data_IF_347040684997
#
_entry.id   IF_347040684997
#
_cell.length_a   1.000
_cell.length_b   1.000
_cell.length_c   1.000
_cell.angle_alpha   90.00
_cell.angle_beta   90.00
_cell.angle_gamma   90.00
#
_symmetry.space_group_name_H-M   'P 1'
#
loop_
_entity.id
_entity.type
_entity.pdbx_description
1 polymer ?
#
# COMPACT_ATOMS: atom_id res chain seq x y z
N UNK A 1 -28.40 2.69 -11.53
CA UNK A 1 -27.14 2.38 -10.63
C UNK A 1 -27.45 1.38 -10.07
N UNK A 2 -26.32 0.48 -10.58
CA UNK A 2 -26.53 -1.39 -10.12
C UNK A 2 -26.14 -1.67 -8.24
N UNK A 3 -26.52 -2.65 -8.34
CA UNK A 3 -26.51 -2.81 -6.98
C UNK A 3 -24.80 -3.11 -6.39
N UNK A 4 -24.62 -3.43 -5.51
CA UNK A 4 -23.54 -3.78 -5.11
C UNK A 4 -22.50 -5.31 -5.31
N UNK A 5 -22.24 -5.50 -6.02
CA UNK A 5 -21.49 -6.76 -5.45
C UNK A 5 -20.39 -7.13 -4.61
N UNK A 6 -20.32 -8.16 -3.84
CA UNK A 6 -19.45 -8.11 -3.11
C UNK A 6 -19.52 -9.85 -2.75
N UNK A 7 -18.11 -10.44 -3.41
CA UNK A 7 -17.66 -11.91 -3.55
C UNK A 7 -16.77 -11.86 -3.67
N UNK A 8 -16.36 -13.31 -4.13
CA UNK A 8 -14.52 -13.75 -4.09
C UNK A 8 -14.57 -14.44 -5.42
N UNK A 9 -13.46 -14.59 -5.69
CA UNK A 9 -13.25 -16.01 -7.09
C UNK A 9 -13.84 -17.27 -6.41
N UNK A 10 -14.03 -17.67 -5.28
CA UNK A 10 -14.50 -18.85 -4.86
C UNK A 10 -15.38 -19.05 -4.76
N UNK A 11 -16.34 -17.65 -5.17
CA UNK A 11 -18.42 -18.10 -5.32
C UNK A 11 -18.23 -18.35 -6.44
N UNK A 12 -19.96 -18.75 -6.76
CA UNK A 12 -20.50 -18.96 -8.00
C UNK A 12 -21.39 -17.66 -8.31
N UNK A 13 -21.33 -16.89 -8.80
CA UNK A 13 -22.34 -15.80 -9.44
C UNK A 13 -22.16 -15.61 -10.97
N UNK A 14 -23.20 -15.48 -11.78
CA UNK A 14 -23.37 -15.25 -12.99
C UNK A 14 -24.59 -14.48 -12.97
N UNK A 15 -24.56 -13.15 -14.09
CA UNK A 15 -25.76 -12.00 -13.93
C UNK A 15 -25.07 -11.23 -15.05
N UNK A 16 -25.54 -10.33 -15.17
CA UNK A 16 -25.48 -9.07 -16.70
C UNK A 16 -25.16 -7.73 -15.65
N UNK A 17 -24.39 -7.02 -15.71
CA UNK A 17 -24.19 -5.40 -15.34
C UNK A 17 -24.25 -4.33 -16.65
N UNK A 18 -23.99 -3.30 -15.77
CA UNK A 18 -23.66 -2.15 -16.82
C UNK A 18 -22.97 -2.72 -18.52
N UNK A 19 -22.13 -3.20 -18.23
CA UNK A 19 -21.16 -3.59 -19.48
C UNK A 19 -21.33 -4.62 -20.39
N UNK A 20 -21.92 -5.81 -19.68
CA UNK A 20 -22.72 -7.17 -20.07
C UNK A 20 -22.81 -7.96 -19.27
N UNK A 21 -22.65 -8.85 -19.69
CA UNK A 21 -22.60 -10.52 -19.01
C UNK A 21 -21.41 -10.28 -18.23
N UNK A 22 -20.97 -11.31 -16.86
CA UNK A 22 -20.30 -11.06 -16.07
C UNK A 22 -20.71 -12.19 -15.25
N UNK A 23 -19.40 -13.14 -15.09
CA UNK A 23 -19.33 -14.61 -14.00
C UNK A 23 -18.46 -14.27 -13.44
N UNK A 24 -18.12 -15.21 -11.91
CA UNK A 24 -17.36 -15.49 -11.15
C UNK A 24 -17.56 -16.94 -11.03
N UNK A 25 -16.95 -17.93 -11.35
CA UNK A 25 -16.69 -19.14 -11.28
C UNK A 25 -15.74 -20.25 -11.55
N UNK A 26 -15.15 -21.56 -10.90
CA UNK A 26 -14.10 -22.30 -10.92
C UNK A 26 -12.75 -21.39 -10.79
N UNK A 27 -12.89 -20.55 -9.73
CA UNK A 27 -11.85 -19.81 -9.70
C UNK A 27 -11.39 -18.31 -10.48
N UNK A 28 -11.93 -18.74 -11.60
CA UNK A 28 -12.23 -17.22 -12.22
C UNK A 28 -13.25 -16.54 -12.46
N UNK A 29 -12.68 -15.15 -12.36
CA UNK A 29 -14.00 -13.83 -12.47
C UNK A 29 -13.82 -13.23 -14.05
N UNK A 30 -14.57 -12.57 -14.69
CA UNK A 30 -15.22 -11.84 -15.83
C UNK A 30 -15.82 -10.96 -16.33
N UNK A 31 -15.49 -9.93 -16.63
CA UNK A 31 -16.29 -8.88 -16.89
C UNK A 31 -17.11 -8.27 -15.29
N UNK A 32 -16.20 -8.24 -14.34
CA UNK A 32 -17.35 -7.86 -13.20
C UNK A 32 -16.93 -6.29 -12.79
N UNK A 33 -17.96 -5.40 -12.60
CA UNK A 33 -18.03 -4.18 -12.14
C UNK A 33 -18.37 -3.91 -10.77
N UNK A 34 -17.58 -3.25 -10.48
CA UNK A 34 -17.44 -2.77 -9.43
C UNK A 34 -17.48 -1.36 -8.42
N UNK A 35 -19.06 -1.01 -7.71
CA UNK A 35 -19.13 0.10 -7.74
C UNK A 35 -20.09 0.04 -6.80
N UNK A 36 -19.80 1.41 -5.75
CA UNK A 36 -21.26 1.76 -4.74
C UNK A 36 -20.96 0.81 -3.63
N UNK A 37 -19.41 0.34 -3.42
CA UNK A 37 -19.47 -0.53 -2.23
C UNK A 37 -19.01 -1.91 -2.54
N UNK A 38 -19.12 -2.15 -4.02
CA UNK A 38 -19.01 -3.57 -4.45
C UNK A 38 -17.82 -3.76 -4.48
N UNK A 39 -17.17 -5.07 -3.98
CA UNK A 39 -15.63 -5.46 -3.83
C UNK A 39 -16.01 -7.30 -4.53
N UNK A 40 -14.73 -7.29 -5.22
CA UNK A 40 -13.96 -8.90 -5.48
C UNK A 40 -12.73 -8.99 -4.79
N UNK A 41 -12.47 -10.42 -4.12
CA UNK A 41 -11.84 -10.58 -3.65
C UNK A 41 -11.02 -11.59 -4.53
N UNK A 42 -9.81 -11.51 -5.01
CA UNK A 42 -9.30 -12.63 -6.42
C UNK A 42 -8.20 -13.57 -5.50
N UNK A 43 -8.82 -14.42 -4.96
CA UNK A 43 -7.47 -15.05 -4.21
C UNK A 43 -6.64 -15.51 -4.74
N UNK A 44 -5.67 -16.16 -3.85
CA UNK A 44 -4.45 -17.20 -4.69
C UNK A 44 -4.75 -18.20 -5.27
N UNK A 45 -4.08 -18.40 -6.62
CA UNK A 45 -4.32 -19.66 -7.69
C UNK A 45 -5.53 -19.17 -8.77
N UNK A 46 -6.59 -18.12 -8.15
CA UNK A 46 -7.38 -17.33 -9.07
C UNK A 46 -7.12 -16.41 -10.17
N UNK A 47 -7.86 -16.03 -10.77
CA UNK A 47 -8.32 -15.11 -11.86
C UNK A 47 -9.23 -14.21 -11.59
N UNK A 48 -8.72 -12.86 -12.43
CA UNK A 48 -9.92 -11.92 -12.97
C UNK A 48 -9.60 -11.24 -14.19
N UNK A 49 -10.60 -11.05 -14.75
CA UNK A 49 -9.67 -10.17 -16.48
C UNK A 49 -11.34 -9.56 -16.28
N UNK A 50 -11.20 -8.46 -17.01
CA UNK A 50 -11.62 -6.94 -17.93
C UNK A 50 -12.38 -6.68 -16.45
N UNK A 51 -11.75 -6.25 -15.28
CA UNK A 51 -12.58 -5.68 -13.95
C UNK A 51 -12.52 -4.27 -13.92
N UNK A 52 -13.80 -3.85 -14.03
CA UNK A 52 -13.75 -1.96 -13.98
C UNK A 52 -14.29 -1.80 -11.83
N UNK A 53 -13.08 -1.03 -11.94
CA UNK A 53 -13.10 -0.45 -10.28
C UNK A 53 -13.59 0.57 -10.35
N UNK A 54 -14.78 0.93 -10.06
CA UNK A 54 -15.41 2.46 -10.00
C UNK A 54 -15.40 3.28 -8.88
N UNK A 55 -16.05 4.63 -9.10
CA UNK A 55 -16.10 4.99 -7.75
C UNK A 55 -17.42 3.80 -6.52
N UNK A 56 -16.64 4.08 -5.41
CA UNK A 56 -16.47 2.98 -4.22
C UNK A 56 -16.55 1.85 -4.20
N UNK A 57 -15.85 1.08 -5.69
CA UNK A 57 -15.51 -0.19 -5.79
C UNK A 57 -13.75 -0.53 -5.22
N UNK A 58 -14.14 -1.47 -4.39
CA UNK A 58 -12.40 -1.78 -4.07
C UNK A 58 -12.45 -3.77 -5.14
N UNK A 59 -11.46 -3.50 -5.13
CA UNK A 59 -10.17 -4.89 -6.03
C UNK A 59 -9.48 -5.05 -5.08
N UNK A 60 -9.35 -6.55 -4.67
CA UNK A 60 -8.36 -7.32 -4.11
C UNK A 60 -7.91 -8.15 -3.91
N UNK A 61 -6.46 -8.38 -4.63
CA UNK A 61 -5.99 -9.44 -5.23
C UNK A 61 -5.18 -9.80 -3.87
N UNK A 62 -5.21 -11.30 -3.61
CA UNK A 62 -4.28 -11.98 -2.62
C UNK A 62 -2.75 -12.02 -3.65
N UNK A 63 -1.71 -12.51 -2.39
CA UNK A 63 -0.41 -12.92 -3.03
C UNK A 63 -0.66 -14.44 -3.43
N UNK A 64 -0.40 -14.58 -4.92
CA UNK A 64 -0.62 -15.43 -5.68
C UNK A 64 -1.62 -15.25 -6.76
N UNK A 65 -2.54 -14.53 -6.82
CA UNK A 65 -3.61 -13.85 -6.96
C UNK A 65 -3.78 -13.34 -8.57
N UNK A 66 -4.15 -13.32 -9.59
CA UNK A 66 -3.48 -12.49 -11.15
C UNK A 66 -4.99 -12.06 -11.08
N UNK A 67 -5.62 -10.71 -11.73
CA UNK A 67 -6.36 -9.69 -12.36
C UNK A 67 -5.57 -8.73 -13.14
N UNK A 68 -6.07 -9.05 -14.21
CA UNK A 68 -5.56 -8.71 -15.96
C UNK A 68 -6.65 -8.02 -16.56
N UNK A 69 -5.88 -6.75 -17.21
CA UNK A 69 -7.69 -5.53 -18.01
C UNK A 69 -7.94 -5.12 -16.81
N UNK A 70 -7.79 -4.59 -15.99
CA UNK A 70 -8.39 -4.02 -14.67
C UNK A 70 -8.17 -2.44 -15.44
N UNK A 71 -9.17 -2.25 -15.50
CA UNK A 71 -9.60 -0.71 -15.04
C UNK A 71 -10.24 0.07 -13.92
N UNK A 72 -9.31 0.77 -13.44
CA UNK A 72 -9.46 2.04 -12.34
C UNK A 72 -9.76 3.26 -12.39
N UNK A 73 -10.87 3.38 -12.19
CA UNK A 73 -11.52 4.83 -12.42
C UNK A 73 -11.61 6.13 -10.68
N UNK A 74 -11.91 7.19 -11.09
CA UNK A 74 -12.25 7.84 -9.43
C UNK A 74 -13.32 7.39 -8.84
N UNK A 75 -12.94 7.52 -7.48
CA UNK A 75 -13.20 6.61 -6.39
C UNK A 75 -12.97 5.20 -6.16
N UNK A 76 -12.25 4.60 -6.91
CA UNK A 76 -11.92 3.05 -6.90
C UNK A 76 -10.61 2.82 -5.89
N UNK A 77 -10.53 1.69 -5.26
CA UNK A 77 -9.93 1.33 -4.64
C UNK A 77 -8.94 0.03 -4.48
N UNK A 78 -7.49 0.17 -4.95
CA UNK A 78 -6.73 -1.41 -5.42
C UNK A 78 -6.02 -1.90 -3.45
N UNK A 79 -6.28 -2.89 -2.74
CA UNK A 79 -5.82 -3.71 -1.93
C UNK A 79 -5.13 -5.18 -2.56
N UNK A 80 -3.52 -4.66 -2.49
CA UNK A 80 -3.00 -5.86 -3.22
C UNK A 80 -1.34 -6.20 -2.49
N UNK A 81 -0.36 -7.05 -2.61
CA UNK A 81 0.87 -6.35 -2.04
C UNK A 81 2.06 -7.29 -3.33
N UNK A 82 2.91 -7.15 -2.94
CA UNK A 82 3.90 -7.57 -4.00
C UNK A 82 4.12 -8.96 -4.43
N UNK A 83 3.46 -9.55 -3.74
CA UNK A 83 3.29 -11.19 -4.36
C UNK A 83 1.65 -11.28 -5.37
N UNK A 84 0.92 -10.60 -5.61
CA UNK A 84 -0.19 -10.46 -6.55
C UNK A 84 0.28 -10.13 -7.91
N UNK A 85 -0.37 -10.72 -9.20
CA UNK A 85 -0.23 -10.12 -10.57
C UNK A 85 -1.49 -9.40 -10.46
N UNK A 86 -1.07 -8.30 -11.26
CA UNK A 86 -1.74 -7.22 -11.53
C UNK A 86 -1.39 -6.41 -12.79
N UNK A 87 -2.64 -6.30 -13.80
CA UNK A 87 -1.93 -5.40 -14.68
C UNK A 87 -3.20 -4.70 -15.21
N UNK A 88 -2.91 -3.60 -15.59
CA UNK A 88 -4.11 -2.23 -15.84
C UNK A 88 -3.80 -0.61 -16.26
N UNK A 89 -4.67 0.06 -16.00
CA UNK A 89 -4.87 1.05 -16.07
C UNK A 89 -5.70 1.93 -15.00
N UNK A 90 -4.74 3.21 -14.63
CA UNK A 90 -5.83 3.80 -13.32
C UNK A 90 -5.60 5.46 -14.11
N UNK A 91 -6.05 6.69 -13.21
CA UNK A 91 -6.45 8.20 -13.56
C UNK A 91 -4.62 8.64 -14.24
N UNK A 92 -3.54 7.77 -13.24
CA UNK A 92 -1.87 8.04 -13.78
C UNK A 92 -1.66 7.33 -14.83
N UNK A 93 -2.38 6.37 -15.56
CA UNK A 93 -1.90 5.68 -16.55
C UNK A 93 -2.10 3.98 -16.45
N UNK A 94 -0.97 3.66 -17.03
CA UNK A 94 -0.66 2.30 -16.86
C UNK A 94 -0.07 1.72 -15.51
N UNK A 95 -0.76 0.87 -15.31
CA UNK A 95 0.39 0.06 -13.62
C UNK A 95 0.47 -1.09 -13.63
N UNK A 96 1.51 -1.64 -12.96
CA UNK A 96 1.17 -3.02 -12.99
C UNK A 96 1.94 -3.63 -11.52
N UNK A 97 1.80 -4.80 -11.04
CA UNK A 97 2.16 -5.57 -10.25
C UNK A 97 2.77 -6.85 -11.02
N UNK A 98 3.84 -7.87 -10.46
CA UNK A 98 4.34 -8.50 -11.33
C UNK A 98 4.56 -9.45 -9.75
N UNK A 99 3.76 -10.32 -9.32
CA UNK A 99 3.92 -11.21 -8.21
C UNK A 99 5.13 -11.70 -8.40
N UNK A 100 5.61 -12.33 -9.79
CA UNK A 100 6.95 -12.89 -9.57
C UNK A 100 8.02 -12.48 -8.72
N UNK A 101 8.58 -11.08 -9.42
CA UNK A 101 9.42 -10.26 -9.36
C UNK A 101 9.47 -9.74 -8.27
N UNK A 102 7.93 -9.45 -7.44
CA UNK A 102 8.10 -8.40 -6.74
C UNK A 102 8.06 -7.10 -6.90
N UNK A 103 7.51 -6.84 -8.49
CA UNK A 103 7.80 -5.20 -9.07
C UNK A 103 6.54 -4.74 -9.29
N UNK A 104 6.43 -3.77 -9.13
CA UNK A 104 5.03 -2.67 -8.87
C UNK A 104 5.77 -1.28 -9.41
N UNK A 105 4.79 -0.97 -10.48
CA UNK A 105 4.83 0.29 -11.26
C UNK A 105 3.62 1.16 -11.24
N UNK A 106 3.26 2.24 -11.14
CA UNK A 106 2.49 3.31 -11.47
C UNK A 106 1.03 3.32 -10.78
N UNK A 107 1.43 2.91 -9.47
CA UNK A 107 0.43 2.61 -8.62
C UNK A 107 -0.54 3.62 -8.44
N UNK A 108 -1.58 3.48 -8.01
CA UNK A 108 -2.57 5.21 -7.81
C UNK A 108 -3.16 3.98 -6.55
N UNK A 109 -2.57 4.77 -5.48
CA UNK A 109 -3.69 4.02 -4.02
C UNK A 109 -4.62 5.47 -3.69
N UNK A 110 -5.55 4.94 -3.29
CA UNK A 110 -6.71 6.78 -2.69
C UNK A 110 -7.92 5.70 -2.40
N UNK A 111 -8.97 6.41 -1.86
CA UNK A 111 -10.00 5.73 -1.49
C UNK A 111 -9.84 4.66 -0.23
N UNK A 112 -9.39 4.28 0.29
CA UNK A 112 -8.77 2.69 0.84
C UNK A 112 -8.22 1.87 0.09
N UNK A 113 -7.80 2.04 -0.71
CA UNK A 113 -6.47 1.42 -1.31
C UNK A 113 -5.33 1.51 -1.04
N UNK A 114 -4.51 0.13 -0.80
CA UNK A 114 -3.73 -0.13 0.27
C UNK A 114 -2.64 -0.96 -0.60
N UNK A 115 -0.94 -1.10 -0.20
CA UNK A 115 -0.45 -1.59 -0.95
C UNK A 115 0.90 -1.85 -0.01
N UNK A 116 1.26 -3.20 -0.04
CA UNK A 116 2.18 -3.51 1.40
C UNK A 116 3.54 -4.19 -0.39
N UNK A 117 4.56 -3.83 0.00
CA UNK A 117 6.39 -4.03 -0.57
C UNK A 117 6.76 -5.09 0.30
N UNK A 118 6.79 -5.96 0.15
CA UNK A 118 7.26 -7.21 0.62
C UNK A 118 9.00 -7.39 0.85
N UNK A 119 9.32 -7.78 1.59
CA UNK A 119 10.54 -8.23 1.57
C UNK A 119 11.27 -8.69 0.02
N UNK A 120 12.57 -7.61 -0.60
CA UNK A 120 12.92 -7.84 -1.69
C UNK A 120 12.21 -7.20 -2.88
N UNK A 121 11.32 -7.15 -2.84
CA UNK A 121 9.80 -6.17 -3.45
C UNK A 121 10.67 -5.26 -3.51
N UNK A 122 9.81 -4.65 -5.03
CA UNK A 122 10.14 -2.43 -5.46
C UNK A 122 9.09 -2.16 -6.26
N UNK A 123 8.89 -0.83 -5.49
CA UNK A 123 7.76 -0.29 -5.82
C UNK A 123 8.30 0.69 -6.12
N UNK A 124 7.57 0.73 -7.77
CA UNK A 124 8.37 2.51 -8.78
C UNK A 124 6.93 3.58 -8.83
N UNK A 125 7.28 4.42 -8.98
CA UNK A 125 6.42 5.59 -9.60
C UNK A 125 4.82 5.59 -8.83
N UNK A 126 4.82 5.04 -7.48
CA UNK A 126 4.23 5.36 -6.47
C UNK A 126 2.97 6.03 -6.12
N UNK A 127 1.59 6.78 -6.43
CA UNK A 127 0.95 7.29 -6.20
C UNK A 127 0.07 6.83 -5.08
N UNK A 128 0.42 7.59 -3.67
CA UNK A 128 -0.67 7.25 -2.23
C UNK A 128 -1.54 8.50 -2.40
N UNK A 129 -2.71 8.76 -2.30
CA UNK A 129 -4.00 9.82 -2.47
C UNK A 129 -3.99 10.04 -0.99
N UNK A 130 -5.47 10.34 -1.13
CA UNK A 130 -5.94 10.68 0.00
C UNK A 130 -6.78 9.24 0.42
N UNK A 131 -6.45 9.00 2.09
CA UNK A 131 -6.74 7.59 2.61
C UNK A 131 -5.88 6.39 2.25
N UNK A 132 -4.99 6.29 0.99
CA UNK A 132 -3.94 5.67 0.68
C UNK A 132 -3.19 5.31 1.61
N UNK A 133 -2.42 4.04 1.54
CA UNK A 133 -1.74 3.69 2.69
C UNK A 133 -0.80 2.60 1.35
N UNK A 134 0.61 3.16 2.00
CA UNK A 134 1.65 2.06 1.26
C UNK A 134 2.03 1.74 2.23
N UNK A 135 2.51 0.33 2.70
CA UNK A 135 3.06 -0.41 3.43
C UNK A 135 4.40 -1.16 3.39
N UNK A 136 5.84 -0.88 3.82
CA UNK A 136 6.68 -1.46 3.43
C UNK A 136 7.65 -2.43 4.14
N UNK A 137 7.54 -3.49 4.30
CA UNK A 137 8.36 -4.94 4.94
C UNK A 137 9.87 -4.38 5.04
N UNK A 138 10.48 -4.94 6.08
CA UNK A 138 11.97 -5.05 6.32
C UNK A 138 12.61 -5.31 4.51
N UNK A 139 13.00 -4.64 4.26
CA UNK A 139 13.67 -4.93 2.85
C UNK A 139 13.18 -5.10 1.75
N UNK A 140 11.73 -4.23 1.99
CA UNK A 140 11.19 -3.35 0.72
C UNK A 140 11.74 -2.55 0.17
N UNK A 141 11.57 -1.99 -1.10
CA UNK A 141 12.29 -0.63 -1.70
C UNK A 141 11.35 -0.22 -2.00
N UNK A 142 11.94 1.48 -2.78
CA UNK A 142 11.11 2.31 -3.75
C UNK A 142 12.34 3.10 -4.52
N UNK A 143 11.62 3.29 -5.74
CA UNK A 143 12.33 3.87 -6.83
C UNK A 143 11.54 5.00 -7.80
N UNK A 144 12.39 5.73 -8.31
CA UNK A 144 11.23 6.70 -9.23
C UNK A 144 10.79 7.97 -8.11
N UNK A 145 9.63 8.24 -8.66
CA UNK A 145 8.36 9.09 -8.02
C UNK A 145 7.60 8.40 -6.79
N UNK A 146 8.00 8.70 -5.80
CA UNK A 146 7.07 8.39 -4.43
C UNK A 146 6.26 9.46 -3.78
N UNK A 147 5.10 9.55 -3.95
CA UNK A 147 4.19 11.00 -4.11
C UNK A 147 3.02 10.64 -3.08
N UNK A 148 2.96 11.38 -1.67
CA UNK A 148 2.38 10.98 -0.53
C UNK A 148 1.35 12.63 -0.78
N UNK A 149 -0.02 12.41 -1.24
CA UNK A 149 -0.76 13.65 -0.57
C UNK A 149 -1.28 13.50 0.66
N UNK A 150 -2.11 14.60 0.57
CA UNK A 150 -2.98 14.73 2.42
C UNK A 150 -3.56 14.08 2.86
N UNK A 151 -3.25 13.44 4.52
CA UNK A 151 -4.52 12.13 4.39
C UNK A 151 -3.75 11.16 3.96
N UNK A 152 -2.57 11.30 2.89
CA UNK A 152 -2.00 9.29 2.41
C UNK A 152 -1.00 9.14 3.78
N UNK A 153 -0.67 7.95 4.09
CA UNK A 153 0.12 7.17 5.08
C UNK A 153 1.43 6.24 4.07
N UNK A 154 2.30 6.81 4.49
CA UNK A 154 3.18 5.08 4.49
C UNK A 154 4.55 4.95 5.49
N UNK A 155 4.02 3.98 5.96
CA UNK A 155 4.27 2.72 6.82
C UNK A 155 5.45 2.07 6.78
N UNK A 156 6.87 2.23 7.32
CA UNK A 156 7.94 1.24 7.66
C UNK A 156 8.02 0.65 8.68
N UNK A 157 7.88 -1.13 8.24
CA UNK A 157 8.02 -1.88 9.29
C UNK A 157 9.50 -2.61 9.34
N UNK A 158 10.03 -1.67 8.85
CA UNK A 158 11.70 -2.19 8.96
C UNK A 158 12.73 -1.34 8.24
N UNK A 159 13.99 -1.65 7.99
CA UNK A 159 14.80 -0.50 6.99
C UNK A 159 14.17 -0.69 5.42
N UNK A 160 14.43 0.66 5.15
CA UNK A 160 13.65 0.20 3.68
C UNK A 160 14.64 1.93 2.62
N UNK A 161 14.97 1.48 1.74
CA UNK A 161 15.74 2.27 0.66
C UNK A 161 14.92 2.70 -0.14
N UNK A 162 15.02 3.64 -0.46
CA UNK A 162 14.15 4.55 -1.54
C UNK A 162 15.72 5.34 -2.71
N UNK A 163 15.38 4.64 -3.91
CA UNK A 163 16.57 5.00 -4.85
C UNK A 163 15.85 6.62 -5.32
N UNK A 164 15.04 6.69 -5.38
CA UNK A 164 14.28 7.92 -5.62
C UNK A 164 13.84 9.24 -4.93
N UNK A 165 12.88 9.69 -5.36
CA UNK A 165 11.99 11.24 -5.01
C UNK A 165 10.88 10.41 -3.75
N UNK A 166 10.89 11.28 -2.50
CA UNK A 166 10.05 10.96 -1.86
C UNK A 166 9.40 12.16 -1.95
N UNK A 167 8.20 12.50 -2.24
CA UNK A 167 7.12 13.88 -2.27
C UNK A 167 6.38 13.94 -0.87
N UNK A 168 6.38 14.32 0.07
CA UNK A 168 5.56 14.40 1.31
C UNK A 168 4.97 15.55 1.69
N UNK A 169 3.18 15.11 1.32
CA UNK A 169 2.46 16.15 2.20
C UNK A 169 1.52 15.45 2.95
N UNK A 170 1.55 14.01 3.40
CA UNK A 170 0.91 13.03 4.11
C UNK A 170 1.69 12.62 5.02
N UNK A 171 1.69 11.18 5.75
CA UNK A 171 2.34 10.82 6.88
C UNK A 171 3.43 9.70 6.53
N UNK A 172 4.58 9.96 6.99
CA UNK A 172 5.55 8.78 6.95
C UNK A 172 5.59 8.47 8.60
N UNK A 173 5.47 6.70 8.81
CA UNK A 173 5.45 6.70 10.13
C UNK A 173 6.30 5.12 10.02
N UNK A 174 7.14 5.12 11.03
CA UNK A 174 7.93 3.68 11.57
C UNK A 174 7.04 2.98 12.35
N UNK A 175 6.90 1.54 11.99
CA UNK A 175 5.99 1.30 12.59
C UNK A 175 6.53 0.00 14.12
N UNK A 176 5.72 0.24 14.93
CA UNK A 176 6.43 -0.94 16.15
C UNK A 176 5.73 -2.67 15.41
N UNK A 177 6.72 -2.79 15.06
CA UNK A 177 6.88 -4.62 15.11
C UNK A 177 6.58 -5.17 15.89
N UNK A 178 5.20 -5.15 16.78
CA UNK A 178 4.23 -5.76 17.71
C UNK A 178 4.67 -7.32 16.39
N UNK A 179 4.86 -8.05 16.92
CA UNK A 179 4.85 -9.84 16.41
C UNK A 179 3.55 -9.96 16.35
N UNK A 180 2.42 -10.25 15.61
CA UNK A 180 1.27 -11.02 15.69
C UNK A 180 0.36 -10.94 17.02
N UNK A 181 1.41 -11.87 17.79
CA UNK A 181 1.13 -12.29 19.04
C UNK A 181 0.68 -11.47 20.20
N UNK A 182 1.33 -10.25 20.18
CA UNK A 182 0.95 -8.99 20.74
C UNK A 182 -0.21 -7.85 21.09
N UNK A 183 -0.79 -8.14 20.03
CA UNK A 183 -2.10 -7.87 19.69
C UNK A 183 -3.40 -7.32 20.57
N UNK A 184 -3.24 -8.81 21.54
CA UNK A 184 -4.03 -9.05 22.55
C UNK A 184 -3.71 -8.43 23.87
N UNK A 185 -2.24 -7.66 24.17
CA UNK A 185 -1.82 -7.68 25.45
C UNK A 185 -2.07 -5.57 25.63
N UNK A 186 -2.99 -4.88 25.24
CA UNK A 186 -2.89 -3.33 25.31
C UNK A 186 -3.29 -3.05 26.68
N UNK A 187 -3.60 -4.20 27.46
CA UNK A 187 -4.11 -4.11 29.02
C UNK A 187 -3.07 -4.16 29.86
N UNK A 188 -1.89 -4.87 29.81
CA UNK A 188 -0.90 -5.29 30.40
C UNK A 188 0.82 -4.89 29.72
N UNK A 189 0.75 -3.73 28.92
CA UNK A 189 2.45 -3.67 28.59
C UNK A 189 2.49 -3.16 29.41
N UNK A 190 3.45 -3.09 31.01
CA UNK A 190 4.08 -2.89 31.53
C UNK A 190 5.73 -2.66 30.60
N UNK A 191 5.98 -1.45 30.98
CA UNK A 191 7.31 -0.66 30.05
C UNK A 191 8.69 -1.67 30.10
N UNK A 192 8.47 -1.98 29.14
CA UNK A 192 9.63 -3.01 28.39
C UNK A 192 9.87 -4.00 27.00
N UNK A 193 8.32 -3.58 26.29
CA UNK A 193 8.26 -4.62 24.88
C UNK A 193 9.71 -3.76 24.25
N UNK A 194 10.43 -4.56 23.25
CA UNK A 194 11.30 -4.19 22.52
C UNK A 194 10.71 -3.72 21.80
N UNK A 195 11.27 -2.14 21.21
CA UNK A 195 11.05 -1.26 20.34
C UNK A 195 12.19 -1.38 19.12
N UNK A 196 11.51 -1.95 18.02
CA UNK A 196 12.74 -2.14 17.08
C UNK A 196 12.69 -0.94 16.46
N UNK A 197 14.06 -0.17 15.94
CA UNK A 197 14.12 1.05 15.33
C UNK A 197 14.37 0.47 14.10
N UNK A 198 14.03 1.77 13.03
CA UNK A 198 14.28 1.35 11.77
C UNK A 198 14.88 2.36 10.98
N UNK A 199 15.21 2.43 9.71
CA UNK A 199 16.12 3.29 8.88
C UNK A 199 15.05 3.28 7.42
N UNK A 200 14.38 4.64 7.37
CA UNK A 200 14.45 5.52 5.92
C UNK A 200 15.69 5.96 5.34
N UNK A 201 16.04 5.09 4.08
CA UNK A 201 17.60 5.71 3.16
C UNK A 201 16.57 6.12 2.29
N UNK A 202 17.06 7.64 1.51
CA UNK A 202 16.21 7.92 0.58
C UNK A 202 17.01 8.67 -0.29
N UNK A 203 16.85 9.01 -1.74
CA UNK A 203 18.11 9.72 -2.63
C UNK A 203 17.52 11.52 -2.35
N UNK A 204 16.47 11.67 -2.31
CA UNK A 204 15.76 12.72 -2.31
C UNK A 204 14.51 13.05 -1.45
N UNK A 205 14.02 14.30 -0.44
CA UNK A 205 13.26 14.31 0.04
C UNK A 205 12.82 16.02 -0.23
N UNK A 206 11.49 16.21 -0.88
CA UNK A 206 10.29 16.87 -0.80
C UNK A 206 9.56 17.04 -0.20
N UNK A 207 9.75 17.69 1.14
CA UNK A 207 8.68 17.66 2.13
C UNK A 207 7.42 19.58 1.10
N UNK A 208 6.08 18.92 1.90
CA UNK A 208 5.07 19.68 1.32
C UNK A 208 4.25 19.34 2.41
N UNK A 209 5.02 19.99 3.59
CA UNK A 209 4.02 20.20 5.19
C UNK A 209 3.31 18.83 5.59
N UNK A 210 3.83 17.75 5.04
CA UNK A 210 3.73 16.32 5.53
C UNK A 210 4.30 16.13 6.57
N UNK A 211 4.23 14.91 7.11
CA UNK A 211 4.59 14.71 8.54
C UNK A 211 5.76 13.05 8.78
N UNK A 212 6.92 12.86 9.60
CA UNK A 212 7.54 11.97 9.78
C UNK A 212 7.42 11.58 10.68
N UNK A 213 6.52 10.37 11.65
CA UNK A 213 6.74 10.31 12.77
C UNK A 213 7.56 9.28 13.03
N UNK A 214 8.97 9.72 13.76
CA UNK A 214 9.92 8.77 14.83
C UNK A 214 9.83 8.64 16.02
N UNK A 215 10.62 7.48 16.57
CA UNK A 215 10.56 6.99 17.85
C UNK A 215 12.50 7.10 18.41
N UNK A 216 12.54 7.60 19.56
CA UNK A 216 13.41 7.95 20.39
C UNK A 216 13.68 7.30 21.54
N UNK A 217 15.08 6.97 21.76
CA UNK A 217 15.16 6.69 23.61
C UNK A 217 15.78 7.85 24.06
N UNK A 218 15.44 8.32 25.06
CA UNK A 218 16.67 9.07 26.38
C UNK A 218 17.15 8.61 27.55
N UNK A 219 17.09 7.16 27.07
CA UNK A 219 18.03 6.39 28.20
C UNK A 219 19.72 6.35 28.01
N UNK A 220 20.12 7.62 27.09
CA UNK A 220 21.83 7.18 26.93
C UNK A 220 22.08 6.32 25.78
N UNK A 221 21.02 5.52 25.23
CA UNK A 221 21.74 4.53 24.04
C UNK A 221 21.81 4.56 22.87
N UNK A 222 21.04 5.87 22.66
CA UNK A 222 20.98 6.57 21.28
C UNK A 222 20.53 5.81 20.28
N UNK A 223 19.68 5.10 20.63
CA UNK A 223 18.53 4.03 19.95
C UNK A 223 17.48 4.88 19.27
N UNK A 224 17.24 5.41 18.20
CA UNK A 224 16.36 5.81 17.15
C UNK A 224 15.83 5.70 15.93
N UNK A 225 14.80 5.42 15.75
CA UNK A 225 14.37 5.71 14.26
C UNK A 225 15.57 6.78 13.08
N UNK A 226 15.75 6.21 11.77
CA UNK A 226 16.58 7.32 11.20
C UNK A 226 15.89 7.35 9.96
N UNK A 227 16.18 8.94 9.49
CA UNK A 227 16.23 9.30 8.04
C UNK A 227 17.87 9.69 7.83
N UNK A 228 17.94 9.12 6.41
CA UNK A 228 19.34 9.32 5.80
C UNK A 228 18.95 9.96 4.75
N UNK A 229 19.28 11.05 4.11
CA UNK A 229 19.05 11.56 2.78
C UNK A 229 20.64 11.02 2.23
N UNK A 230 20.65 10.01 1.32
CA UNK A 230 22.05 9.99 0.76
C UNK A 230 22.17 10.32 -0.93
N UNK A 231 23.21 11.23 -0.75
CA UNK A 231 23.85 11.76 -1.91
C UNK A 231 22.99 13.01 -2.94
N UNK A 232 21.31 12.78 -2.40
CA UNK A 232 20.86 14.29 -2.83
C UNK A 232 20.51 15.03 -1.87
N UNK A 233 18.98 15.69 -2.00
CA UNK A 233 18.70 16.87 -1.59
C UNK A 233 17.61 16.84 -0.37
N UNK A 234 17.35 17.56 0.29
CA UNK A 234 15.77 17.87 0.94
C UNK A 234 15.59 19.23 1.09
N UNK A 235 14.51 19.14 0.34
CA UNK A 235 13.90 20.50 -0.08
C UNK A 235 12.75 20.45 0.76
N UNK A 236 12.11 21.75 0.60
CA UNK A 236 11.01 22.19 0.92
C UNK A 236 10.60 21.91 2.55
N UNK A 237 9.38 21.81 2.84
CA UNK A 237 8.88 21.68 4.44
C UNK A 237 8.45 20.42 4.89
N UNK A 238 9.00 19.85 6.03
CA UNK A 238 8.79 18.73 6.39
C UNK A 238 8.60 18.77 8.23
N UNK A 239 7.80 18.29 8.83
CA UNK A 239 7.43 17.92 10.25
C UNK A 239 8.33 16.54 10.67
N UNK A 240 9.39 16.32 11.57
CA UNK A 240 9.55 15.98 12.46
C UNK A 240 9.07 15.70 13.97
N UNK A 241 8.30 14.52 13.76
CA UNK A 241 7.28 14.64 15.13
C UNK A 241 8.08 13.42 15.51
N UNK A 242 8.67 13.27 16.99
CA UNK A 242 9.58 12.50 18.16
C UNK A 242 8.98 11.94 18.89
N UNK A 243 8.99 10.53 19.47
CA UNK A 243 8.41 9.90 20.64
C UNK A 243 8.99 9.71 20.79
N UNK A 244 9.24 9.83 22.46
CA UNK A 244 10.22 8.83 23.58
C UNK A 244 9.00 7.69 23.68
N UNK A 245 10.00 6.28 23.80
CA UNK A 245 9.44 4.92 23.66
C UNK A 245 10.50 4.54 24.53
N UNK A 246 10.92 4.98 25.22
CA UNK A 246 12.00 4.06 26.56
C UNK A 246 11.93 4.73 27.76
N UNK A 247 12.90 5.00 29.12
CA UNK A 247 13.37 5.13 30.53
C UNK A 247 14.62 4.65 30.44
#
# INVERSE_FOLDING_TARGET
>A
QGGALVTSTAATVTGSNRLGNFTVENGNADGVVLESGGRLDVLEGHSAWKTLVDDGGTLAVSAGGKATDVTMTSGSALIADSGATVEGTNASGKFSIDGTSGQASGLLLENGGSFTVNAGGLASNTTVGHRGTLTLAAGGSLSGRTQLSKGASMVLNGDVVSTGDIVNAGEIRFDNQTTPDAALSRAVAKGGSPVTFHKLTTSNLTGQGGTINMRVRLDGSNTSDQLVINGGQATGKTWLAFTNVGN
#
